data_IF_198385486927
#
_entry.id   IF_198385486927
#
_cell.length_a   1.000
_cell.length_b   1.000
_cell.length_c   1.000
_cell.angle_alpha   90.00
_cell.angle_beta   90.00
_cell.angle_gamma   90.00
#
_symmetry.space_group_name_H-M   'P 1'
#
loop_
_entity.id
_entity.type
_entity.pdbx_description
1 polymer ?
#
# COMPACT_ATOMS: atom_id res chain seq x y z
N UNK A 1 21.34 0.41 2.45
CA UNK A 1 20.64 0.13 1.43
C UNK A 1 20.49 2.02 1.29
N UNK A 2 20.64 2.57 0.09
CA UNK A 2 19.84 4.12 -0.06
C UNK A 2 18.17 4.27 0.15
N UNK A 3 18.02 5.28 0.66
CA UNK A 3 16.56 5.07 0.54
C UNK A 3 16.18 5.58 -0.99
N UNK A 4 14.90 5.31 -1.36
CA UNK A 4 14.44 6.07 -2.42
C UNK A 4 13.62 7.26 -2.28
N UNK A 5 13.97 8.22 -3.28
CA UNK A 5 13.55 9.43 -3.54
C UNK A 5 11.96 9.26 -3.78
N UNK A 6 11.07 9.82 -3.46
CA UNK A 6 9.49 10.02 -3.77
C UNK A 6 9.08 11.83 -3.48
N UNK A 7 8.10 11.85 -4.75
CA UNK A 7 7.38 12.98 -4.07
C UNK A 7 6.71 13.47 -2.97
N UNK A 8 6.54 14.50 -2.18
CA UNK A 8 5.45 14.68 -0.77
C UNK A 8 3.82 13.91 -0.92
N UNK A 9 3.17 13.82 -2.41
CA UNK A 9 1.97 12.92 -2.68
C UNK A 9 2.74 11.41 -2.65
N UNK A 10 3.85 11.47 -2.93
CA UNK A 10 3.81 9.52 -3.45
C UNK A 10 3.98 9.00 -1.43
N UNK A 11 4.53 10.24 -0.75
CA UNK A 11 5.68 9.61 0.57
C UNK A 11 3.65 9.93 1.17
N UNK A 12 3.21 11.12 1.26
CA UNK A 12 1.81 11.07 1.76
C UNK A 12 0.61 9.86 1.19
N UNK A 13 0.71 9.27 0.85
CA UNK A 13 0.06 7.84 0.20
C UNK A 13 0.62 6.94 0.82
N UNK A 14 1.83 6.85 1.12
CA UNK A 14 3.15 5.61 1.37
C UNK A 14 2.50 5.65 2.91
N UNK A 15 2.43 7.14 3.59
CA UNK A 15 2.53 6.85 5.00
C UNK A 15 1.25 6.97 5.33
N UNK A 16 -0.30 7.61 4.62
CA UNK A 16 -1.79 7.27 4.66
C UNK A 16 -2.10 5.89 4.42
N UNK A 17 -1.60 5.49 3.71
CA UNK A 17 -2.06 3.67 3.03
C UNK A 17 -2.21 2.46 4.28
N UNK A 18 -1.08 2.88 5.11
CA UNK A 18 -0.47 1.99 6.72
C UNK A 18 -1.89 2.24 7.65
N UNK A 19 -2.98 3.76 7.75
CA UNK A 19 -4.50 3.17 7.95
C UNK A 19 -5.12 2.22 8.25
N UNK A 20 -4.64 1.19 6.85
CA UNK A 20 -5.47 -0.10 6.39
C UNK A 20 -5.07 -1.49 7.14
N UNK A 21 -3.57 -1.22 7.60
CA UNK A 21 -3.44 -2.33 8.66
C UNK A 21 -4.21 -2.55 9.84
N UNK A 22 -4.30 -3.79 9.83
CA UNK A 22 -5.56 -4.38 11.06
C UNK A 22 -4.96 -3.59 12.77
N UNK A 23 -3.98 -4.48 12.95
CA UNK A 23 -3.39 -3.84 14.41
C UNK A 23 -2.42 -2.58 14.57
N UNK A 24 -2.80 -1.93 15.88
CA UNK A 24 -1.89 -0.54 15.96
C UNK A 24 -0.53 -0.73 15.72
N UNK A 25 -0.10 -2.24 16.20
CA UNK A 25 1.70 -2.57 15.88
C UNK A 25 2.03 -2.75 14.27
N UNK A 26 0.79 -3.58 13.54
CA UNK A 26 1.20 -3.28 11.84
C UNK A 26 0.80 -2.05 11.83
N UNK A 27 0.09 -0.96 11.76
CA UNK A 27 -0.06 0.26 10.87
C UNK A 27 1.35 1.10 11.61
N UNK A 28 2.01 0.95 12.91
CA UNK A 28 3.44 1.19 13.43
C UNK A 28 4.67 1.00 12.37
N UNK A 29 4.63 -0.66 12.25
CA UNK A 29 5.13 -1.14 11.43
C UNK A 29 5.46 -0.84 10.26
N UNK A 30 4.44 -0.57 9.39
CA UNK A 30 4.36 -0.31 8.10
C UNK A 30 4.80 1.76 7.99
N UNK A 31 4.24 2.00 8.84
CA UNK A 31 5.23 3.59 8.76
C UNK A 31 6.35 4.04 9.24
N UNK A 32 7.29 2.94 9.63
CA UNK A 32 8.59 2.75 9.96
C UNK A 32 9.34 2.38 8.90
N UNK A 33 8.83 0.73 8.22
CA UNK A 33 9.32 0.70 6.93
C UNK A 33 9.12 1.53 6.06
N UNK A 34 8.14 2.75 5.92
CA UNK A 34 7.90 3.08 4.89
C UNK A 34 8.60 4.53 5.38
N UNK A 35 9.56 5.01 6.77
CA UNK A 35 10.36 5.98 6.69
C UNK A 35 11.61 4.80 6.36
N UNK A 36 11.63 3.93 6.38
CA UNK A 36 13.53 3.69 6.68
C UNK A 36 13.31 3.24 4.81
N UNK A 37 12.48 3.29 4.00
CA UNK A 37 12.71 3.19 2.44
C UNK A 37 12.74 4.35 1.78
N UNK A 38 12.20 4.76 2.01
CA UNK A 38 11.59 6.07 0.84
C UNK A 38 11.99 7.62 1.61
N UNK A 39 12.39 8.43 1.12
CA UNK A 39 12.64 9.92 1.75
C UNK A 39 12.05 10.93 0.73
N UNK A 40 11.22 11.92 1.24
CA UNK A 40 10.77 12.79 0.02
C UNK A 40 11.81 13.81 -0.71
N UNK A 41 11.53 13.75 -1.80
CA UNK A 41 12.42 14.10 -2.87
C UNK A 41 11.52 14.27 -4.08
N UNK A 42 12.39 14.51 -5.49
CA UNK A 42 11.45 14.07 -6.56
C UNK A 42 10.54 13.10 -6.64
N UNK A 43 9.87 13.18 -8.05
CA UNK A 43 8.57 12.29 -8.45
C UNK A 43 9.59 11.08 -8.77
N UNK A 44 8.96 9.83 -8.36
CA UNK A 44 9.59 8.78 -8.60
C UNK A 44 8.36 7.80 -9.75
N UNK A 45 8.54 7.61 -10.86
CA UNK A 45 7.57 7.34 -12.04
C UNK A 45 8.05 5.62 -11.86
N UNK A 46 9.14 5.40 -10.87
CA UNK A 46 9.40 4.05 -10.39
C UNK A 46 8.47 3.53 -9.60
N UNK A 47 7.81 4.27 -8.56
CA UNK A 47 7.11 3.58 -7.53
C UNK A 47 6.10 3.11 -8.08
N UNK A 48 5.75 1.66 -7.77
CA UNK A 48 4.05 1.40 -7.73
C UNK A 48 3.06 1.92 -7.44
N UNK A 49 2.05 3.17 -7.80
CA UNK A 49 1.36 3.45 -7.44
C UNK A 49 -0.30 3.30 -8.05
N UNK A 50 -1.24 3.20 -7.41
CA UNK A 50 -2.73 2.51 -8.11
C UNK A 50 -3.54 3.41 -7.22
N UNK A 51 -4.50 3.36 -8.06
CA UNK A 51 -5.94 4.31 -7.72
C UNK A 51 -7.20 3.29 -8.04
N UNK A 52 -7.82 2.48 -7.01
CA UNK A 52 -9.32 2.16 -7.45
C UNK A 52 -10.00 2.50 -6.30
N UNK A 53 -11.24 2.46 -6.93
CA UNK A 53 -12.65 2.69 -6.11
C UNK A 53 -12.24 4.05 -4.95
N UNK A 54 -11.55 4.75 -5.46
CA UNK A 54 -11.47 6.16 -4.54
C UNK A 54 -10.02 5.85 -3.80
N UNK A 55 -9.48 4.96 -3.44
CA UNK A 55 -8.26 4.49 -2.67
C UNK A 55 -6.81 4.88 -3.49
N UNK A 56 -5.81 5.01 -2.87
CA UNK A 56 -4.61 5.47 -3.27
C UNK A 56 -3.68 4.84 -2.78
N UNK A 57 -2.94 3.63 -2.79
CA UNK A 57 -2.00 3.30 -2.41
C UNK A 57 -0.79 3.12 -3.20
N UNK A 58 0.62 2.82 -2.58
CA UNK A 58 1.82 2.79 -3.49
C UNK A 58 2.52 1.77 -2.97
N UNK A 59 3.21 1.29 -3.30
CA UNK A 59 4.48 0.01 -3.52
C UNK A 59 4.30 -1.10 -2.87
N UNK A 60 4.71 -2.19 -2.49
CA UNK A 60 4.05 -3.40 -1.64
C UNK A 60 3.02 -3.31 -0.58
N UNK A 61 2.07 -3.86 -0.83
CA UNK A 61 1.15 -3.82 0.69
C UNK A 61 1.24 -5.53 1.30
N UNK A 62 1.79 -4.96 2.72
CA UNK A 62 1.64 -6.26 3.52
C UNK A 62 0.38 -6.26 4.31
N UNK A 63 -0.23 -7.36 3.63
CA UNK A 63 -1.64 -7.81 3.48
C UNK A 63 -1.77 -8.92 4.78
N UNK A 64 -2.67 -8.79 5.65
CA UNK A 64 -3.24 -9.27 6.13
C UNK A 64 -3.88 -10.67 6.19
N UNK A 65 -3.96 -11.75 6.96
CA UNK A 65 -4.72 -12.88 6.11
C UNK A 65 -5.85 -12.91 6.28
N UNK A 66 -6.71 -12.27 6.64
CA UNK A 66 -8.06 -11.61 5.84
C UNK A 66 -8.25 -11.25 4.41
N UNK A 67 -7.17 -10.39 4.63
CA UNK A 67 -6.85 -9.32 3.37
C UNK A 67 -6.48 -10.15 1.94
N UNK A 68 -5.41 -11.03 2.57
CA UNK A 68 -5.13 -12.30 1.14
C UNK A 68 -6.40 -12.96 1.39
N UNK A 69 -6.73 -13.64 2.51
CA UNK A 69 -8.03 -14.60 1.79
C UNK A 69 -8.91 -13.55 0.77
N UNK A 70 -9.82 -12.41 0.64
CA UNK A 70 -10.21 -11.54 0.14
C UNK A 70 -9.48 -11.05 -1.21
N UNK A 71 -8.18 -11.03 -1.52
CA UNK A 71 -7.85 -11.10 -2.86
C UNK A 71 -7.74 -12.21 -3.41
N UNK A 72 -7.69 -13.34 -3.23
CA UNK A 72 -7.74 -14.89 -3.82
C UNK A 72 -9.04 -14.36 -3.97
N UNK A 73 -10.42 -14.70 -3.04
CA UNK A 73 -11.95 -14.00 -3.72
C UNK A 73 -12.10 -13.45 -4.50
N UNK A 74 -11.21 -12.57 -4.93
CA UNK A 74 -11.64 -11.59 -5.66
C UNK A 74 -11.30 -11.78 -7.03
N UNK A 75 -10.09 -12.13 -6.81
CA UNK A 75 -9.57 -12.68 -8.28
C UNK A 75 -10.09 -13.86 -9.05
N UNK A 76 -10.47 -14.90 -7.72
CA UNK A 76 -11.07 -16.03 -8.48
C UNK A 76 -12.45 -15.60 -8.99
N UNK A 77 -13.14 -14.32 -8.44
CA UNK A 77 -14.53 -13.47 -8.99
C UNK A 77 -14.21 -13.14 -10.08
N UNK A 78 -12.87 -12.57 -10.62
CA UNK A 78 -12.74 -12.30 -11.84
C UNK A 78 -12.12 -10.82 -12.00
N UNK A 79 -11.69 -9.98 -10.53
CA UNK A 79 -11.01 -8.97 -10.45
C UNK A 79 -9.40 -9.43 -10.94
N UNK A 80 -8.80 -8.25 -11.60
CA UNK A 80 -7.60 -8.17 -11.44
C UNK A 80 -6.81 -8.30 -10.45
N UNK A 81 -5.78 -8.99 -9.93
CA UNK A 81 -4.94 -9.04 -8.61
C UNK A 81 -4.54 -7.61 -8.26
N UNK A 82 -4.30 -6.63 -8.73
CA UNK A 82 -3.87 -5.21 -9.03
C UNK A 82 -5.09 -4.56 -8.30
N UNK A 83 -6.26 -4.76 -8.48
CA UNK A 83 -7.04 -3.91 -8.12
C UNK A 83 -7.76 -4.55 -6.71
N UNK A 84 -7.57 -6.23 -6.48
CA UNK A 84 -8.17 -6.41 -5.36
C UNK A 84 -7.54 -6.75 -4.78
N UNK A 85 -6.02 -6.28 -4.59
CA UNK A 85 -4.97 -5.86 -3.46
C UNK A 85 -5.54 -4.55 -2.85
N UNK A 86 -5.53 -3.41 -3.75
CA UNK A 86 -5.81 -2.18 -3.20
C UNK A 86 -7.35 -2.39 -2.43
N UNK A 87 -8.38 -2.90 -2.51
CA UNK A 87 -10.20 -2.56 -2.70
C UNK A 87 -9.58 -3.62 -1.04
N UNK A 88 -9.30 -5.12 -0.86
CA UNK A 88 -9.41 -5.83 -0.13
C UNK A 88 -8.31 -5.20 1.36
N UNK A 89 -7.33 -4.31 1.35
CA UNK A 89 -6.14 -3.80 1.80
C UNK A 89 -7.34 -2.69 2.70
N UNK A 90 -8.20 -2.14 1.50
CA UNK A 90 -8.69 -1.09 2.72
C UNK A 90 -9.93 -1.19 3.41
N UNK A 91 -10.26 -2.61 2.66
CA UNK A 91 -12.09 -2.63 3.12
C UNK A 91 -12.23 -4.06 3.86
N UNK A 92 -11.05 -4.57 3.92
CA UNK A 92 -11.00 -6.20 4.58
C UNK A 92 -10.11 -5.96 5.71
#
# INVERSE_FOLDING_TARGET
MQRQEVSQEQYDILIGQCRYAKTKEDRQRCRTQAREQYTVGEFNPALDCRTYSGVSVCGVLELSAPQRACVEESVSGGLTRRRAEVECYAFR
#
